data_IF_208318758025
#
_entry.id   IF_208318758025
#
_cell.length_a   1.000
_cell.length_b   1.000
_cell.length_c   1.000
_cell.angle_alpha   90.00
_cell.angle_beta   90.00
_cell.angle_gamma   90.00
#
_symmetry.space_group_name_H-M   'P 1'
#
loop_
_entity.id
_entity.type
_entity.pdbx_description
1 polymer ?
#
# COMPACT_ATOMS: atom_id res chain seq x y z
N UNK A 1 -18.72 -10.77 11.89
CA UNK A 1 -17.41 -11.59 12.09
C UNK A 1 -16.97 -13.15 11.89
N UNK A 2 -18.19 -14.14 12.35
CA UNK A 2 -18.43 -15.16 12.10
C UNK A 2 -17.88 -15.70 10.82
N UNK A 3 -17.24 -14.76 9.65
CA UNK A 3 -16.62 -15.15 7.78
C UNK A 3 -14.94 -15.39 8.83
N UNK A 4 -14.88 -14.28 9.05
CA UNK A 4 -13.51 -13.67 9.86
C UNK A 4 -12.74 -15.07 10.76
N UNK A 5 -13.77 -15.37 11.03
CA UNK A 5 -13.72 -15.94 12.46
C UNK A 5 -13.08 -17.67 12.06
N UNK A 6 -14.13 -18.18 11.07
CA UNK A 6 -14.22 -19.47 10.35
C UNK A 6 -12.40 -19.36 9.14
N UNK A 7 -12.81 -18.03 8.60
CA UNK A 7 -11.33 -17.87 7.80
C UNK A 7 -9.59 -18.35 8.02
N UNK A 8 -9.67 -17.62 9.63
CA UNK A 8 -8.61 -17.28 10.31
C UNK A 8 -8.53 -18.42 10.95
N UNK A 9 -9.46 -19.40 11.34
CA UNK A 9 -9.47 -20.82 11.96
C UNK A 9 -9.00 -21.62 11.13
N UNK A 10 -9.26 -21.48 9.81
CA UNK A 10 -8.48 -22.52 8.42
C UNK A 10 -7.44 -22.29 8.52
N UNK A 11 -6.81 -21.31 8.85
CA UNK A 11 -5.42 -21.25 8.27
C UNK A 11 -4.14 -22.20 9.13
N UNK A 12 -4.86 -22.71 10.12
CA UNK A 12 -4.14 -23.35 11.45
C UNK A 12 -3.11 -22.93 12.24
N UNK A 13 -2.32 -23.66 12.50
CA UNK A 13 -1.21 -23.14 13.81
C UNK A 13 -0.13 -22.58 13.11
N UNK A 14 0.88 -21.80 13.70
CA UNK A 14 1.87 -21.34 13.63
C UNK A 14 2.13 -20.41 12.68
N UNK A 15 1.30 -19.35 12.70
CA UNK A 15 1.21 -18.09 11.98
C UNK A 15 1.92 -17.09 12.64
N UNK A 16 2.80 -16.58 12.03
CA UNK A 16 3.48 -14.81 12.22
C UNK A 16 2.71 -13.87 12.31
N UNK A 17 1.64 -13.50 11.50
CA UNK A 17 0.79 -12.22 11.04
C UNK A 17 -0.31 -12.98 10.19
N UNK A 18 -1.51 -12.87 10.92
CA UNK A 18 -2.71 -12.47 9.90
C UNK A 18 -2.98 -11.00 9.79
N UNK A 19 -3.55 -11.11 8.23
CA UNK A 19 -4.12 -10.17 7.54
C UNK A 19 -5.35 -10.00 6.72
N UNK A 20 -6.35 -9.16 8.07
CA UNK A 20 -7.55 -9.20 7.15
C UNK A 20 -7.36 -7.73 6.33
N UNK A 21 -8.79 -7.69 5.12
CA UNK A 21 -8.34 -6.62 4.50
C UNK A 21 -9.11 -4.98 4.93
N UNK A 22 -9.03 -3.86 3.90
CA UNK A 22 -9.36 -2.91 4.49
C UNK A 22 -11.21 -2.99 5.20
N UNK A 23 -11.05 -2.06 5.55
CA UNK A 23 -12.65 -1.45 6.15
C UNK A 23 -13.48 -3.42 6.86
N UNK A 24 -12.57 -4.47 6.94
CA UNK A 24 -12.94 -5.65 7.59
C UNK A 24 -13.78 -5.76 8.72
N UNK A 25 -13.32 -4.53 9.84
CA UNK A 25 -14.32 -4.24 11.05
C UNK A 25 -15.12 -2.98 10.55
N UNK A 26 -16.50 -2.76 10.35
CA UNK A 26 -16.84 -1.70 9.93
C UNK A 26 -17.54 -1.00 10.90
N UNK A 27 -16.42 -0.64 12.63
CA UNK A 27 -17.13 0.21 13.19
C UNK A 27 -15.53 0.67 14.17
N UNK A 28 -15.72 1.75 15.03
CA UNK A 28 -14.70 2.08 15.57
C UNK A 28 -14.16 1.39 16.16
N UNK A 29 -12.82 0.72 16.14
CA UNK A 29 -12.31 -0.40 16.83
C UNK A 29 -11.80 -0.27 18.71
N UNK A 30 -11.32 1.02 18.69
CA UNK A 30 -10.94 1.84 19.57
C UNK A 30 -12.23 2.24 20.59
N UNK A 31 -13.30 2.20 20.19
CA UNK A 31 -14.62 2.84 21.10
C UNK A 31 -15.85 1.99 21.27
N UNK A 32 -15.29 0.87 20.66
CA UNK A 32 -16.35 -0.04 20.62
C UNK A 32 -15.85 -1.16 21.33
N UNK A 33 -16.19 -1.71 22.87
CA UNK A 33 -15.69 -2.54 23.79
C UNK A 33 -16.48 -4.09 23.50
N UNK A 34 -17.44 -4.48 22.84
CA UNK A 34 -17.58 -5.50 23.07
C UNK A 34 -17.51 -5.79 21.71
N UNK A 35 -17.09 -5.15 20.50
CA UNK A 35 -17.10 -5.58 19.18
C UNK A 35 -15.33 -5.92 19.15
N UNK A 36 -14.77 -4.92 20.10
CA UNK A 36 -12.97 -5.36 20.21
C UNK A 36 -12.81 -6.24 20.98
N UNK A 37 -13.62 -6.96 21.95
CA UNK A 37 -13.49 -8.35 22.57
C UNK A 37 -13.28 -9.40 21.68
N UNK A 38 -14.53 -9.31 20.50
CA UNK A 38 -14.51 -10.61 19.76
C UNK A 38 -13.30 -10.23 18.85
N UNK A 39 -12.78 -9.43 18.43
CA UNK A 39 -11.68 -9.22 17.69
C UNK A 39 -10.43 -9.83 18.40
N UNK A 40 -10.00 -9.17 19.59
CA UNK A 40 -8.90 -9.84 20.78
C UNK A 40 -9.12 -11.34 20.98
N UNK A 41 -10.55 -11.78 20.88
CA UNK A 41 -10.48 -13.25 20.91
C UNK A 41 -10.45 -14.24 19.94
N UNK A 42 -10.17 -13.37 18.51
CA UNK A 42 -9.85 -14.26 17.49
C UNK A 42 -8.26 -13.96 17.29
N UNK A 43 -7.90 -12.92 17.60
CA UNK A 43 -6.24 -12.94 17.45
C UNK A 43 -5.39 -13.52 19.04
N UNK A 44 -6.29 -13.83 19.45
CA UNK A 44 -6.12 -14.50 21.08
C UNK A 44 -6.03 -16.40 20.25
N UNK A 45 -6.80 -16.20 20.09
CA UNK A 45 -7.11 -18.31 19.51
C UNK A 45 -6.22 -18.54 18.50
N UNK A 46 -6.10 -17.43 17.35
CA UNK A 46 -4.87 -17.76 16.09
C UNK A 46 -3.41 -17.70 16.77
N UNK A 47 -3.24 -17.12 18.00
CA UNK A 47 -2.06 -17.25 18.41
C UNK A 47 -0.74 -16.35 17.65
N UNK A 48 -1.44 -15.36 16.89
CA UNK A 48 -0.59 -14.51 15.99
C UNK A 48 -1.12 -12.93 16.02
N UNK A 49 -0.25 -11.99 15.82
CA UNK A 49 -0.93 -10.94 15.62
C UNK A 49 -1.55 -10.73 14.29
N UNK A 50 -2.40 -9.98 14.14
CA UNK A 50 -3.46 -9.14 13.75
C UNK A 50 -3.47 -7.83 12.76
N UNK A 51 -3.51 -8.00 11.54
CA UNK A 51 -3.55 -6.75 10.93
C UNK A 51 -4.95 -6.51 10.56
N UNK A 52 -5.67 -5.62 10.68
CA UNK A 52 -7.02 -5.59 9.96
C UNK A 52 -7.78 -3.82 9.45
N UNK A 53 -7.97 -4.01 8.76
CA UNK A 53 -8.59 -2.42 8.04
C UNK A 53 -9.79 -2.08 9.21
N UNK A 54 -9.72 -0.91 9.58
CA UNK A 54 -10.89 -0.09 10.59
C UNK A 54 -11.07 1.10 10.54
N UNK A 55 -12.21 2.00 10.95
CA UNK A 55 -12.29 3.50 10.88
C UNK A 55 -11.48 3.78 11.94
N UNK A 56 -10.89 4.98 12.38
CA UNK A 56 -10.36 5.60 13.38
C UNK A 56 -11.13 7.34 13.33
N UNK A 57 -11.43 7.50 15.34
CA UNK A 57 -12.25 8.19 15.69
C UNK A 57 -10.70 8.81 15.99
N UNK A 58 -10.35 10.43 15.32
CA UNK A 58 -9.71 11.72 15.93
C UNK A 58 -10.37 12.79 16.49
N UNK A 59 -9.88 14.06 16.99
CA UNK A 59 -10.14 15.17 16.94
C UNK A 59 -9.85 16.33 16.85
N UNK A 60 -9.96 17.55 16.34
CA UNK A 60 -9.14 18.71 16.42
C UNK A 60 -9.11 19.12 17.86
N UNK A 61 -8.03 20.00 17.89
CA UNK A 61 -7.80 21.28 19.07
C UNK A 61 -8.96 22.14 19.69
N UNK A 62 -10.20 21.98 18.42
CA UNK A 62 -11.11 22.77 18.68
C UNK A 62 -12.31 21.52 18.97
N UNK A 63 -11.83 20.61 19.49
CA UNK A 63 -12.90 19.39 19.68
C UNK A 63 -13.73 18.77 18.17
N UNK A 64 -13.47 18.97 16.93
CA UNK A 64 -14.51 18.98 15.71
C UNK A 64 -14.06 17.08 15.40
N UNK A 65 -14.79 15.89 15.37
CA UNK A 65 -14.61 14.97 15.00
C UNK A 65 -13.97 14.93 13.78
N UNK A 66 -12.71 13.80 13.27
CA UNK A 66 -12.60 13.43 12.06
C UNK A 66 -12.81 11.67 11.63
N UNK A 67 -12.69 11.42 10.73
CA UNK A 67 -12.47 9.53 10.87
C UNK A 67 -11.06 9.70 9.83
N UNK A 68 -10.20 8.48 9.91
CA UNK A 68 -9.44 7.99 9.48
C UNK A 68 -9.38 6.76 9.08
N UNK A 69 -9.01 6.22 7.82
CA UNK A 69 -9.51 4.55 7.17
C UNK A 69 -8.31 4.07 7.79
N UNK A 70 -7.73 3.25 8.70
CA UNK A 70 -6.88 3.01 9.23
C UNK A 70 -6.57 1.11 9.18
N UNK A 71 -5.51 0.95 9.33
CA UNK A 71 -4.48 -0.25 9.54
C UNK A 71 -4.15 -0.79 10.51
N UNK A 72 -4.69 -1.46 12.01
CA UNK A 72 -4.62 -1.82 13.34
C UNK A 72 -3.79 -2.97 13.28
N UNK A 73 -2.26 -3.02 13.86
CA UNK A 73 -1.99 -4.02 14.19
C UNK A 73 -2.21 -4.36 15.71
N UNK A 74 -2.34 -5.54 16.03
CA UNK A 74 -3.38 -5.99 17.17
C UNK A 74 -2.41 -7.16 18.01
N UNK A 75 -1.60 -7.21 18.90
CA UNK A 75 -1.59 -8.10 19.42
C UNK A 75 -2.37 -9.52 20.16
N UNK A 76 -1.64 -11.01 20.32
CA UNK A 76 -2.65 -11.74 20.92
C UNK A 76 -2.83 -11.73 22.48
N UNK A 77 -2.45 -10.46 22.97
CA UNK A 77 -2.52 -10.06 24.43
C UNK A 77 -4.05 -9.02 24.35
N UNK A 78 -3.99 -8.31 23.24
CA UNK A 78 -5.29 -7.55 22.90
C UNK A 78 -4.20 -5.81 23.21
N UNK A 79 -3.17 -5.58 22.66
CA UNK A 79 -2.60 -4.58 23.30
C UNK A 79 -2.79 -4.12 21.69
N UNK A 80 -2.77 -2.96 20.99
CA UNK A 80 -2.16 -2.58 19.84
C UNK A 80 -0.93 -2.04 19.75
N UNK A 81 -0.47 -2.60 18.68
CA UNK A 81 1.06 -2.56 18.78
C UNK A 81 1.70 -1.08 17.60
N UNK A 82 0.61 -1.17 17.25
CA UNK A 82 0.72 0.49 15.73
C UNK A 82 -0.48 0.18 14.84
N UNK A 83 -0.55 1.55 14.46
CA UNK A 83 -1.47 1.63 13.50
C UNK A 83 -1.06 2.51 12.08
N UNK A 84 -1.62 2.50 10.92
CA UNK A 84 -1.31 2.98 9.46
C UNK A 84 -2.15 3.77 9.64
N UNK A 85 -2.39 5.03 9.10
CA UNK A 85 -3.72 5.92 8.94
C UNK A 85 -3.42 6.27 7.48
N UNK A 86 -4.27 5.82 6.26
CA UNK A 86 -4.22 6.63 5.07
C UNK A 86 -4.03 7.71 4.58
N UNK A 87 -2.73 8.01 3.80
CA UNK A 87 -2.29 9.12 3.35
C UNK A 87 -3.25 9.41 2.27
N UNK A 88 -3.07 8.88 1.05
CA UNK A 88 -3.44 9.16 -0.08
C UNK A 88 -4.70 8.64 -0.44
N UNK A 89 -6.29 9.94 0.25
CA UNK A 89 -7.38 9.47 -0.03
C UNK A 89 -7.70 9.31 -1.47
N UNK A 90 -8.81 8.74 -1.87
CA UNK A 90 -9.98 8.50 -3.09
C UNK A 90 -10.85 9.45 -3.21
N UNK A 91 -10.13 10.66 -4.24
CA UNK A 91 -11.07 11.72 -4.84
C UNK A 91 -12.07 11.42 -5.23
N UNK A 92 -13.31 12.13 -4.49
CA UNK A 92 -15.27 11.46 -4.89
C UNK A 92 -15.27 10.45 -4.17
N UNK A 93 -14.58 9.31 -3.58
CA UNK A 93 -14.90 8.52 -2.56
C UNK A 93 -14.71 8.55 -1.09
N UNK A 94 -13.28 8.83 -0.65
CA UNK A 94 -13.53 9.30 0.70
C UNK A 94 -13.66 10.60 1.42
N UNK A 95 -13.14 11.58 0.26
CA UNK A 95 -13.47 13.38 0.67
C UNK A 95 -13.32 13.96 -0.76
N UNK A 96 -14.43 14.65 -1.37
CA UNK A 96 -15.12 15.82 -2.45
C UNK A 96 -13.64 16.59 -2.81
N UNK A 97 -13.35 17.39 -3.61
CA UNK A 97 -12.40 18.05 -4.34
C UNK A 97 -13.31 19.24 -4.25
N UNK A 98 -12.33 20.24 -4.01
CA UNK A 98 -13.06 22.17 -3.91
C UNK A 98 -14.36 21.81 -3.15
N UNK A 99 -15.02 20.81 -2.49
CA UNK A 99 -16.27 20.99 -1.83
C UNK A 99 -16.65 22.26 -1.50
N UNK A 100 -15.78 23.17 -0.57
CA UNK A 100 -16.04 24.37 -0.06
C UNK A 100 -15.96 25.71 -1.33
N UNK A 101 -15.59 25.88 -2.63
CA UNK A 101 -15.31 26.22 -3.22
C UNK A 101 -16.38 26.04 -4.61
N UNK A 102 -16.70 25.01 -5.27
CA UNK A 102 -17.45 24.87 -6.60
C UNK A 102 -18.30 23.93 -6.69
N UNK A 103 -17.75 22.54 -5.55
CA UNK A 103 -18.50 21.00 -5.97
C UNK A 103 -19.25 21.15 -4.64
N UNK A 104 -19.80 21.95 -3.83
CA UNK A 104 -20.70 21.97 -2.84
C UNK A 104 -22.33 21.31 -2.99
N UNK A 105 -22.43 21.04 -4.55
CA UNK A 105 -23.79 20.57 -4.67
C UNK A 105 -23.75 19.02 -4.90
N UNK A 106 -22.44 18.35 -4.85
CA UNK A 106 -22.02 17.16 -4.97
C UNK A 106 -22.17 15.93 -3.52
N UNK A 107 -22.79 15.35 -3.63
CA UNK A 107 -22.89 14.11 -2.69
C UNK A 107 -21.90 13.11 -3.07
N UNK A 108 -21.02 12.88 -2.15
CA UNK A 108 -20.18 11.59 -2.59
C UNK A 108 -20.66 10.56 -3.18
N UNK A 109 -20.27 9.64 -4.29
CA UNK A 109 -20.32 8.97 -4.87
C UNK A 109 -20.43 7.62 -3.89
N UNK A 110 -20.30 7.63 -2.97
CA UNK A 110 -19.95 6.34 -2.41
C UNK A 110 -21.17 6.76 -0.99
N UNK A 111 -22.18 5.98 -0.54
CA UNK A 111 -23.11 6.18 0.33
C UNK A 111 -21.86 5.38 1.77
N UNK A 112 -22.00 5.81 3.21
CA UNK A 112 -21.81 5.50 4.46
C UNK A 112 -20.13 5.70 4.64
N UNK A 113 -19.07 6.69 3.47
CA UNK A 113 -18.05 6.81 4.23
C UNK A 113 -17.94 8.24 4.77
N UNK A 114 -18.08 8.09 5.83
CA UNK A 114 -17.65 9.64 6.32
C UNK A 114 -17.07 10.55 5.87
N UNK A 115 -16.37 11.77 6.01
CA UNK A 115 -15.52 12.81 5.82
C UNK A 115 -13.77 12.21 6.67
N UNK A 116 -13.56 11.02 5.99
CA UNK A 116 -12.04 10.84 6.28
C UNK A 116 -10.99 12.07 5.97
N UNK A 117 -9.93 12.40 6.87
CA UNK A 117 -8.60 13.18 6.73
C UNK A 117 -7.64 11.97 6.65
N UNK A 118 -6.09 12.69 6.14
CA UNK A 118 -4.98 12.43 5.71
C UNK A 118 -4.37 11.85 6.82
N UNK A 119 -3.35 10.65 6.90
CA UNK A 119 -2.65 9.83 7.49
C UNK A 119 -1.35 10.77 7.98
N UNK A 120 -0.68 11.17 9.02
CA UNK A 120 0.62 11.96 9.14
C UNK A 120 2.13 11.36 8.61
N UNK A 121 1.94 10.23 8.02
CA UNK A 121 3.51 9.93 6.89
C UNK A 121 3.18 8.56 7.00
N UNK A 122 4.49 7.74 6.35
CA UNK A 122 4.72 6.24 5.94
C UNK A 122 5.23 5.70 6.93
N UNK A 123 4.11 5.04 8.19
CA UNK A 123 4.37 4.27 9.85
C UNK A 123 4.83 2.79 9.80
N UNK A 124 5.97 2.82 10.07
CA UNK A 124 6.34 1.28 9.58
C UNK A 124 5.67 0.43 10.71
N UNK A 125 5.07 -0.34 10.87
CA UNK A 125 4.33 -1.35 12.03
C UNK A 125 5.54 -2.48 12.11
N UNK A 126 5.76 -3.14 13.18
CA UNK A 126 6.47 -3.99 14.04
C UNK A 126 6.24 -5.02 14.71
N UNK A 127 6.25 -6.22 14.86
CA UNK A 127 5.87 -7.97 15.47
C UNK A 127 7.21 -8.22 15.66
N UNK A 128 7.24 -9.25 16.63
CA UNK A 128 7.92 -10.09 16.67
C UNK A 128 7.27 -11.43 16.09
N UNK A 129 8.39 -11.83 14.90
CA UNK A 129 7.81 -13.39 14.27
C UNK A 129 8.20 -14.70 15.52
N UNK A 130 7.55 -15.45 15.35
CA UNK A 130 7.33 -16.83 16.09
C UNK A 130 8.68 -17.58 15.69
N UNK A 131 9.45 -17.15 14.81
CA UNK A 131 10.49 -18.21 14.39
C UNK A 131 11.99 -18.06 15.00
N UNK A 132 12.76 -18.74 16.19
CA UNK A 132 13.39 -18.97 16.98
C UNK A 132 14.85 -18.75 16.26
N UNK A 133 14.77 -19.11 14.62
CA UNK A 133 16.26 -19.07 13.95
C UNK A 133 16.05 -17.77 12.62
N UNK A 134 16.26 -16.19 13.28
CA UNK A 134 16.60 -15.16 12.28
C UNK A 134 17.04 -15.94 10.95
N UNK A 135 17.41 -15.16 10.04
CA UNK A 135 18.46 -15.47 9.07
C UNK A 135 19.68 -15.17 9.83
N UNK A 136 20.61 -15.28 8.89
CA UNK A 136 22.30 -15.47 9.85
C UNK A 136 22.83 -14.03 9.71
N UNK A 137 21.77 -13.33 10.97
CA UNK A 137 22.84 -12.42 11.69
C UNK A 137 23.34 -12.35 12.87
N UNK A 138 24.24 -12.02 13.27
CA UNK A 138 25.30 -12.45 14.49
C UNK A 138 24.59 -12.74 15.55
N UNK A 139 24.96 -14.12 16.04
CA UNK A 139 24.29 -14.58 17.31
C UNK A 139 23.80 -13.30 18.61
N UNK A 140 24.79 -12.48 18.32
CA UNK A 140 24.83 -11.64 19.56
C UNK A 140 23.13 -10.78 19.85
N UNK A 141 22.41 -10.87 18.88
CA UNK A 141 21.15 -9.71 18.98
C UNK A 141 19.80 -10.85 19.10
N UNK A 142 19.71 -11.87 18.96
CA UNK A 142 18.82 -13.05 18.75
C UNK A 142 17.55 -12.98 19.79
N UNK A 143 17.65 -12.43 21.00
CA UNK A 143 16.26 -12.67 21.42
C UNK A 143 15.57 -11.19 21.37
N UNK A 144 15.47 -10.20 20.52
CA UNK A 144 14.72 -9.59 20.41
C UNK A 144 14.22 -8.64 18.95
N UNK A 145 14.51 -9.74 17.74
CA UNK A 145 14.73 -9.48 16.35
C UNK A 145 13.00 -8.86 16.58
N UNK A 146 12.85 -7.98 15.68
CA UNK A 146 11.41 -8.06 14.94
C UNK A 146 11.54 -7.44 13.37
N UNK A 147 10.05 -7.74 12.89
CA UNK A 147 10.31 -7.52 11.10
C UNK A 147 9.45 -6.45 11.08
N UNK A 148 10.06 -5.19 10.28
CA UNK A 148 9.00 -3.78 9.88
C UNK A 148 8.41 -4.55 9.00
N UNK A 149 7.40 -3.60 8.37
CA UNK A 149 6.47 -3.74 7.65
C UNK A 149 5.76 -2.37 7.17
N UNK A 150 5.86 -1.76 5.64
CA UNK A 150 4.69 -0.97 5.72
C UNK A 150 3.27 -1.47 5.36
N UNK A 151 2.31 -0.57 5.85
CA UNK A 151 0.51 -0.76 5.05
C UNK A 151 0.17 0.30 4.44
N UNK A 152 0.02 -0.31 3.01
CA UNK A 152 -0.63 0.54 1.81
C UNK A 152 -1.99 0.35 1.87
N UNK A 153 -3.11 1.58 1.67
CA UNK A 153 -4.27 1.41 1.79
C UNK A 153 -5.03 1.08 0.38
N UNK A 154 -5.59 0.27 -0.32
CA UNK A 154 -6.00 0.21 -1.28
C UNK A 154 -5.67 1.17 -2.62
N UNK A 155 -5.81 2.39 -3.22
CA UNK A 155 -5.54 2.89 -3.68
C UNK A 155 -3.86 3.68 -3.70
N UNK A 156 -3.86 3.59 -2.34
CA UNK A 156 -2.20 4.22 -2.42
C UNK A 156 -1.03 3.22 -3.01
N UNK A 157 -1.56 1.80 -3.79
CA UNK A 157 -0.33 1.13 -4.42
C UNK A 157 -0.22 1.58 -6.22
N UNK A 158 -0.66 2.25 -6.24
CA UNK A 158 -0.62 2.80 -7.61
C UNK A 158 0.71 3.94 -7.64
N UNK A 159 0.72 4.49 -6.04
CA UNK A 159 1.38 5.68 -6.09
C UNK A 159 3.12 5.34 -5.64
N UNK A 160 4.00 5.68 -6.56
CA UNK A 160 5.15 4.94 -6.59
C UNK A 160 5.63 5.84 -5.54
N UNK A 161 6.08 6.77 -5.40
CA UNK A 161 6.47 7.60 -4.64
C UNK A 161 6.19 7.61 -3.07
N UNK A 162 4.64 7.20 -2.53
CA UNK A 162 4.29 6.59 -1.26
C UNK A 162 5.15 4.97 -0.66
N UNK A 163 4.81 4.19 -1.49
CA UNK A 163 5.72 2.86 -1.52
C UNK A 163 6.92 2.88 -1.69
N UNK A 164 7.68 4.06 -2.41
CA UNK A 164 9.30 3.87 -2.01
C UNK A 164 9.47 4.13 -0.64
N UNK A 165 8.47 5.08 0.19
CA UNK A 165 8.97 6.08 1.34
C UNK A 165 9.00 4.97 2.55
N UNK A 166 8.12 3.94 2.28
CA UNK A 166 8.00 2.75 3.27
C UNK A 166 9.47 1.99 3.11
N UNK A 167 9.73 1.59 1.73
CA UNK A 167 10.84 0.98 1.32
C UNK A 167 12.68 1.83 1.94
N UNK A 168 12.32 2.54 1.77
CA UNK A 168 13.33 3.82 2.15
C UNK A 168 13.58 3.94 3.61
N UNK A 169 12.61 3.85 4.44
CA UNK A 169 12.52 3.71 5.76
C UNK A 169 12.84 2.46 6.30
N UNK A 170 13.32 1.61 5.40
CA UNK A 170 13.64 0.06 6.32
C UNK A 170 12.34 -0.89 6.41
N UNK A 171 11.33 -0.86 5.64
CA UNK A 171 10.68 -1.80 5.71
C UNK A 171 10.85 -3.46 5.34
N UNK A 172 10.77 -4.05 5.55
CA UNK A 172 11.60 -5.39 5.34
C UNK A 172 10.39 -6.54 4.22
N UNK A 173 9.55 -5.94 4.49
CA UNK A 173 8.09 -6.35 3.21
C UNK A 173 7.05 -5.19 3.32
N UNK A 174 5.99 -5.40 2.62
CA UNK A 174 4.84 -4.86 2.41
C UNK A 174 3.70 -5.39 2.58
N UNK A 175 2.73 -4.49 3.01
CA UNK A 175 1.26 -5.02 3.36
C UNK A 175 0.42 -4.26 2.55
N UNK A 176 -0.42 -5.04 1.81
CA UNK A 176 -2.04 -4.10 0.95
C UNK A 176 -2.86 -4.49 1.63
N UNK A 177 -3.72 -3.95 2.16
CA UNK A 177 -4.95 -4.25 2.37
C UNK A 177 -6.22 -3.20 1.74
N UNK A 178 -7.40 -3.44 1.11
CA UNK A 178 -8.21 -3.32 0.21
C UNK A 178 -9.01 -3.66 0.02
N UNK A 179 -10.14 -3.28 -0.57
CA UNK A 179 -11.59 -3.38 -0.70
C UNK A 179 -11.84 -3.25 -2.41
N UNK A 180 -11.71 -3.99 -2.93
CA UNK A 180 -11.96 -4.04 -4.49
C UNK A 180 -13.41 -4.04 -5.13
N UNK A 181 -14.37 -4.17 -3.91
CA UNK A 181 -15.80 -4.20 -4.21
C UNK A 181 -16.29 -3.51 -5.17
N UNK A 182 -15.92 -2.01 -5.28
CA UNK A 182 -15.94 -1.03 -6.14
C UNK A 182 -16.01 -0.65 -7.74
N UNK A 183 -14.84 -1.79 -7.97
CA UNK A 183 -14.85 -2.20 -9.35
C UNK A 183 -15.08 -2.99 -10.14
N UNK A 184 -16.18 -4.08 -9.36
CA UNK A 184 -17.30 -5.33 -9.56
C UNK A 184 -16.39 -6.44 -10.45
N UNK A 185 -16.81 -7.22 -11.25
CA UNK A 185 -16.25 -8.13 -11.71
C UNK A 185 -15.74 -8.04 -13.27
N UNK A 186 -14.30 -6.85 -12.74
CA UNK A 186 -14.24 -6.12 -14.28
C UNK A 186 -12.71 -6.44 -14.33
N UNK A 187 -11.84 -5.40 -15.25
CA UNK A 187 -10.47 -5.62 -15.22
C UNK A 187 -9.59 -5.33 -13.76
N UNK A 188 -10.35 -3.87 -13.58
CA UNK A 188 -9.49 -3.22 -12.66
C UNK A 188 -9.29 -4.10 -11.30
N UNK A 189 -9.74 -4.86 -10.92
CA UNK A 189 -8.93 -5.40 -9.88
C UNK A 189 -7.40 -6.06 -10.59
N UNK A 190 -7.67 -6.62 -11.42
CA UNK A 190 -6.23 -7.24 -11.98
C UNK A 190 -5.43 -6.00 -12.57
N UNK A 191 -5.59 -5.02 -13.17
CA UNK A 191 -4.85 -3.58 -13.04
C UNK A 191 -4.71 -3.06 -11.83
N UNK A 192 -5.36 -3.24 -10.74
CA UNK A 192 -4.54 -2.70 -9.57
C UNK A 192 -4.10 -3.66 -8.78
N UNK A 193 -4.15 -5.05 -8.86
CA UNK A 193 -3.26 -6.05 -8.55
C UNK A 193 -1.76 -6.24 -9.35
N UNK A 194 -1.62 -5.93 -10.75
CA UNK A 194 -0.93 -5.53 -11.80
C UNK A 194 0.33 -4.70 -10.77
N UNK A 195 -0.60 -3.57 -10.35
CA UNK A 195 0.83 -2.21 -9.71
C UNK A 195 1.38 -2.72 -8.82
N UNK A 196 0.65 -3.50 -7.61
CA UNK A 196 1.35 -4.39 -6.58
C UNK A 196 2.85 -4.70 -6.91
N UNK A 197 2.92 -5.57 -8.04
CA UNK A 197 3.81 -6.74 -8.83
C UNK A 197 5.28 -5.52 -9.40
N UNK A 198 4.63 -4.06 -9.84
CA UNK A 198 5.40 -3.22 -10.44
C UNK A 198 6.24 -3.00 -8.88
N UNK A 199 5.64 -2.82 -7.77
CA UNK A 199 5.63 -2.10 -6.31
C UNK A 199 6.84 -2.75 -5.91
N UNK A 200 6.99 -4.18 -5.88
CA UNK A 200 7.58 -5.02 -5.42
C UNK A 200 8.98 -5.41 -6.45
N UNK A 201 8.79 -5.03 -7.66
CA UNK A 201 10.45 -4.90 -8.49
C UNK A 201 11.28 -3.72 -8.12
N UNK A 202 10.25 -2.65 -8.02
CA UNK A 202 10.93 -0.87 -7.89
C UNK A 202 11.76 -1.59 -6.72
N UNK A 203 11.12 -1.65 -5.32
CA UNK A 203 11.68 -1.74 -3.83
C UNK A 203 12.30 -2.83 -4.09
N UNK A 204 12.22 -3.97 -4.62
CA UNK A 204 12.59 -5.56 -4.28
C UNK A 204 12.35 -5.72 -2.92
N UNK A 205 10.97 -5.25 -2.48
CA UNK A 205 10.58 -5.79 -1.15
C UNK A 205 9.42 -6.94 -1.66
N UNK A 206 8.95 -7.67 -0.93
CA UNK A 206 7.56 -8.75 -0.83
C UNK A 206 6.72 -8.30 -0.23
N UNK A 207 5.18 -8.52 -1.26
CA UNK A 207 4.00 -8.09 -0.98
C UNK A 207 3.13 -9.02 -0.26
N UNK A 208 2.21 -9.08 0.89
CA UNK A 208 1.28 -9.97 1.07
C UNK A 208 -0.32 -8.83 1.19
N UNK A 209 -0.73 -8.94 -0.14
CA UNK A 209 -2.17 -8.40 -0.26
C UNK A 209 -3.12 -9.10 0.32
N UNK A 210 -3.96 -8.76 1.32
CA UNK A 210 -5.51 -8.99 1.37
C UNK A 210 -6.09 -7.57 1.22
N UNK A 211 -7.66 -8.94 -0.05
CA UNK A 211 -8.80 -7.82 -0.68
C UNK A 211 -9.80 -8.91 -0.17
N UNK A 212 -11.17 -7.84 0.04
CA UNK A 212 -12.23 -7.81 0.03
C UNK A 212 -12.80 -9.19 -0.79
N UNK A 213 -13.19 -8.39 -2.39
CA UNK A 213 -13.27 -8.86 -3.32
C UNK A 213 -12.67 -8.97 -4.79
N UNK A 214 -11.56 -8.72 -4.09
CA UNK A 214 -10.32 -8.27 -5.27
C UNK A 214 -9.43 -9.58 -5.25
N UNK A 215 -8.49 -9.38 -5.81
CA UNK A 215 -7.13 -10.57 -5.77
C UNK A 215 -6.76 -10.40 -4.45
N UNK A 216 -6.65 -11.39 -3.46
CA UNK A 216 -5.49 -11.34 -2.40
C UNK A 216 -4.81 -12.41 -2.93
N UNK A 217 -3.19 -12.40 -2.27
CA UNK A 217 -2.12 -13.28 -2.95
C UNK A 217 -0.71 -12.51 -2.17
N UNK A 218 0.13 -12.87 -2.50
CA UNK A 218 1.49 -13.27 -2.30
C UNK A 218 2.72 -12.87 -3.26
N UNK A 219 3.28 -11.60 -3.67
CA UNK A 219 4.20 -11.51 -4.50
C UNK A 219 5.74 -11.28 -4.16
N UNK A 220 6.43 -11.64 -4.84
CA UNK A 220 8.12 -12.04 -4.23
C UNK A 220 8.70 -10.55 -4.56
N UNK A 221 10.11 -10.31 -4.20
CA UNK A 221 10.86 -9.06 -4.20
C UNK A 221 11.22 -8.83 -5.82
N UNK A 222 11.46 -10.03 -6.48
CA UNK A 222 11.30 -9.45 -8.06
C UNK A 222 10.13 -9.60 -8.96
N UNK A 223 8.92 -9.46 -8.27
CA UNK A 223 7.49 -9.13 -8.98
C UNK A 223 6.76 -10.49 -9.84
N UNK A 224 7.32 -11.82 -8.91
CA UNK A 224 6.44 -13.29 -9.06
C UNK A 224 5.27 -13.17 -8.61
N UNK A 225 4.44 -13.42 -9.09
CA UNK A 225 3.10 -13.65 -8.26
C UNK A 225 3.24 -14.97 -7.72
N UNK A 226 3.09 -15.56 -6.15
CA UNK A 226 3.82 -16.63 -5.95
C UNK A 226 2.35 -17.85 -5.54
N UNK A 227 1.20 -17.15 -5.05
CA UNK A 227 0.09 -17.17 -5.15
C UNK A 227 -0.87 -16.43 -4.77
N UNK A 228 -2.29 -16.34 -5.48
CA UNK A 228 -3.33 -15.65 -5.69
C UNK A 228 -4.62 -16.58 -6.02
N UNK A 229 -5.93 -15.58 -4.99
CA UNK A 229 -7.38 -15.95 -5.23
C UNK A 229 -7.70 -15.43 -6.30
N UNK A 230 -8.37 -16.08 -7.10
CA UNK A 230 -9.87 -15.76 -7.42
C UNK A 230 -10.66 -14.42 -7.33
N UNK A 231 -10.99 -13.26 -7.83
CA UNK A 231 -11.69 -12.33 -7.15
C UNK A 231 -13.27 -13.09 -6.90
N UNK A 232 -14.15 -12.37 -6.20
CA UNK A 232 -15.54 -12.69 -5.34
C UNK A 232 -15.61 -13.90 -4.85
N UNK A 233 -14.38 -14.49 -4.54
CA UNK A 233 -14.03 -15.62 -3.64
C UNK A 233 -13.86 -15.70 -2.01
N UNK A 234 -14.78 -16.43 -1.36
CA UNK A 234 -14.66 -16.24 -0.04
C UNK A 234 -12.86 -17.43 0.09
N UNK A 235 -11.90 -17.05 0.44
CA UNK A 235 -10.66 -18.03 0.69
C UNK A 235 -9.49 -17.19 1.41
N UNK A 236 -9.05 -18.10 2.33
CA UNK A 236 -7.90 -17.31 3.35
C UNK A 236 -6.62 -18.36 2.50
N UNK A 237 -5.75 -17.45 2.15
CA UNK A 237 -4.35 -17.76 1.89
C UNK A 237 -3.15 -17.70 2.66
N UNK A 238 -2.10 -18.73 2.91
CA UNK A 238 -1.27 -19.34 3.25
C UNK A 238 0.23 -19.13 2.90
N UNK A 239 0.95 -18.02 3.17
CA UNK A 239 2.34 -18.02 2.12
C UNK A 239 3.30 -17.76 3.09
N UNK A 240 4.50 -17.88 2.99
CA UNK A 240 6.03 -17.33 3.40
C UNK A 240 6.08 -15.85 2.62
N UNK A 241 6.48 -14.47 3.04
CA UNK A 241 6.62 -13.32 2.81
C UNK A 241 8.42 -13.49 2.84
N UNK A 242 9.13 -13.48 1.91
CA UNK A 242 10.58 -13.08 1.92
C UNK A 242 10.92 -11.83 2.32
N UNK A 243 11.55 -11.71 3.28
CA UNK A 243 12.24 -10.45 4.28
C UNK A 243 13.31 -9.79 3.34
N UNK A 244 13.61 -8.63 3.07
CA UNK A 244 14.56 -7.76 2.55
C UNK A 244 15.04 -6.66 3.40
N UNK A 245 16.51 -6.36 3.20
CA UNK A 245 16.99 -5.22 3.71
C UNK A 245 17.77 -4.54 2.71
N UNK A 246 17.39 -4.90 1.27
CA UNK A 246 18.39 -4.33 0.12
C UNK A 246 17.27 -3.45 -0.12
N UNK A 247 18.34 -2.34 -0.68
CA UNK A 247 17.36 -0.93 -1.33
C UNK A 247 18.05 -1.26 -2.98
N UNK A 248 16.80 -0.67 -3.65
CA UNK A 248 17.05 -0.77 -5.58
C UNK A 248 17.79 0.69 -5.20
N UNK A 249 18.13 0.87 -6.12
CA UNK A 249 18.61 2.44 -7.46
C UNK A 249 17.30 3.41 -6.62
N UNK A 250 16.03 2.82 -7.36
CA UNK A 250 14.61 3.26 -7.11
C UNK A 250 14.39 3.87 -5.44
N UNK A 251 14.49 2.62 -4.88
CA UNK A 251 13.97 2.78 -3.18
C UNK A 251 14.66 4.53 -2.75
N UNK A 252 16.31 4.12 -3.14
CA UNK A 252 17.26 5.60 -2.97
C UNK A 252 16.96 7.04 -3.50
N UNK A 253 16.37 7.08 -4.52
CA UNK A 253 16.75 8.19 -5.73
C UNK A 253 15.25 8.40 -6.05
N UNK A 254 14.11 7.74 -6.12
CA UNK A 254 13.33 7.82 -6.87
C UNK A 254 13.27 7.94 -8.47
N UNK A 255 12.44 9.03 -8.74
CA UNK A 255 12.02 9.09 -10.29
C UNK A 255 13.76 10.12 -10.94
N UNK A 256 14.66 10.31 -10.09
CA UNK A 256 15.94 11.08 -10.56
C UNK A 256 16.47 10.25 -12.33
N UNK A 257 16.08 8.89 -12.19
CA UNK A 257 16.54 8.55 -13.60
C UNK A 257 15.63 8.92 -14.75
N UNK A 258 14.51 8.95 -14.54
CA UNK A 258 13.73 9.39 -15.11
C UNK A 258 13.28 10.86 -15.60
N UNK A 259 13.77 11.48 -14.29
CA UNK A 259 13.99 13.01 -14.70
C UNK A 259 15.11 13.42 -15.34
N UNK A 260 16.19 12.86 -15.27
CA UNK A 260 17.77 12.77 -16.17
C UNK A 260 17.41 12.53 -17.88
N UNK A 261 16.51 11.40 -17.93
CA UNK A 261 16.07 11.29 -19.41
C UNK A 261 15.15 12.29 -19.78
N UNK A 262 14.20 13.02 -19.10
CA UNK A 262 12.93 13.79 -19.43
C UNK A 262 13.84 14.99 -19.95
N UNK A 263 15.23 15.39 -18.95
CA UNK A 263 15.84 16.72 -19.06
C UNK A 263 16.73 16.93 -20.35
N UNK A 264 17.44 15.57 -20.69
CA UNK A 264 17.56 14.78 -22.37
C UNK A 264 17.57 15.36 -22.74
N UNK A 265 16.14 14.52 -23.11
CA UNK A 265 15.83 14.57 -24.44
C UNK A 265 14.87 16.05 -24.25
N UNK A 266 14.43 16.94 -23.52
CA UNK A 266 14.27 18.50 -23.88
C UNK A 266 15.38 19.02 -24.08
N UNK A 267 16.40 19.00 -24.00
CA UNK A 267 17.52 19.20 -24.86
C UNK A 267 18.28 19.14 -25.94
N UNK A 268 17.73 17.56 -25.89
CA UNK A 268 17.80 17.10 -27.73
C UNK A 268 16.43 18.04 -28.47
N UNK A 269 15.67 17.60 -27.90
CA UNK A 269 14.80 18.62 -28.69
C UNK A 269 14.94 20.13 -28.79
N UNK A 270 15.37 20.84 -27.98
CA UNK A 270 15.54 22.56 -27.67
C UNK A 270 16.78 22.98 -29.07
N UNK A 271 17.69 21.56 -28.69
CA UNK A 271 18.94 22.17 -30.09
C UNK A 271 18.80 21.89 -31.74
N UNK A 272 17.76 20.72 -31.85
CA UNK A 272 17.38 20.20 -33.17
C UNK A 272 16.64 21.52 -33.22
N UNK A 273 15.60 22.17 -32.80
CA UNK A 273 14.83 23.09 -33.31
C UNK A 273 15.87 24.15 -33.68
N UNK A 274 16.87 24.55 -32.80
CA UNK A 274 17.28 26.33 -33.12
C UNK A 274 18.55 25.73 -34.01
N UNK A 275 18.72 24.56 -34.32
CA UNK A 275 19.69 23.86 -35.48
C UNK A 275 18.94 23.99 -36.78
N UNK A 276 17.92 24.06 -37.05
CA UNK A 276 16.68 24.08 -38.41
C UNK A 276 17.16 25.68 -38.83
N UNK A 277 17.00 26.53 -38.20
CA UNK A 277 16.76 27.83 -38.11
C UNK A 277 18.27 28.69 -39.02
N UNK A 278 19.41 27.65 -39.20
CA UNK A 278 20.55 28.15 -39.34
C UNK A 278 20.97 27.46 -40.76
N UNK A 279 20.20 27.08 -41.44
CA UNK A 279 20.84 27.00 -43.45
C UNK A 279 20.88 27.99 -43.67
N UNK A 280 22.09 28.58 -44.48
CA UNK A 280 22.48 29.86 -44.95
C UNK A 280 21.33 30.09 -46.13
N UNK A 281 20.97 30.60 -46.54
CA UNK A 281 20.26 31.38 -47.50
C UNK A 281 21.18 31.24 -48.45
N UNK A 282 21.66 31.09 -49.44
CA UNK A 282 22.27 31.72 -50.87
C UNK A 282 23.21 30.96 -51.39
N UNK A 283 23.52 29.60 -51.81
CA UNK A 283 24.59 29.18 -52.52
C UNK A 283 23.61 29.49 -53.77
N UNK A 284 24.36 30.41 -54.87
CA UNK A 284 24.17 30.41 -55.79
C UNK A 284 24.31 29.09 -57.22
N UNK A 285 23.43 28.88 -57.38
CA UNK A 285 24.16 28.07 -58.99
C UNK A 285 25.41 28.59 -60.10
N UNK A 286 26.37 27.70 -60.02
CA UNK A 286 27.30 27.93 -61.05
C UNK A 286 26.60 27.83 -62.25
N UNK A 287 27.27 28.72 -62.47
CA UNK A 287 26.77 29.12 -64.53
C UNK A 287 27.63 28.17 -65.16
N UNK A 288 26.82 27.41 -66.07
CA UNK A 288 27.60 26.39 -67.11
C UNK A 288 28.19 27.45 -67.93
N UNK A 289 29.37 27.30 -68.53
CA UNK A 289 29.66 27.70 -70.13
C UNK A 289 29.59 27.37 -70.85
N UNK A 290 28.78 27.72 -72.17
CA UNK A 290 28.47 27.14 -73.38
C UNK A 290 29.64 26.56 -73.84
#
# INVERSE_FOLDING_TARGET
MARYDRLTAGLGDNLDLIVWPEAATPFVFEMEPQYRAVVNDMARRAGAPLLFGSPALRRHPDGRPFLLNSAYLLATDGQILGRYDKQHLVPFGEYIPFHNSFLFFLDKLVEGIGDFEAGPGSTLLMFKPREKNPPAVTAATLTDFHVKFGVVICYEVIFPNLVRQFAANGADFMVTVTNDAWFGPSSAPYQHFGMVVFRAVENHVAFARAANTGISGFIDPYGRVVQQSPIFTQEALRGTVAVSHQQTFYSQYGDLFAYACAILIALLCLTGYFSHDTEPAGGEPAGRPA
#
